data_IF_199337442417
#
_entry.id   IF_199337442417
#
_cell.length_a   1.000
_cell.length_b   1.000
_cell.length_c   1.000
_cell.angle_alpha   90.00
_cell.angle_beta   90.00
_cell.angle_gamma   90.00
#
_symmetry.space_group_name_H-M   'P 1'
#
loop_
_entity.id
_entity.type
_entity.pdbx_description
1 polymer ?
#
# COMPACT_ATOMS: atom_id res chain seq x y z
N UNK A 1 -21.83 2.54 -34.76
CA UNK A 1 -22.81 1.31 -34.25
C UNK A 1 -22.11 1.44 -32.82
N UNK A 2 -22.58 1.67 -31.86
CA UNK A 2 -22.15 1.15 -30.50
C UNK A 2 -22.03 -0.13 -30.24
N UNK A 3 -21.06 -0.76 -29.75
CA UNK A 3 -21.33 -1.67 -28.94
C UNK A 3 -21.56 -1.72 -27.26
N UNK A 4 -23.08 -2.28 -27.32
CA UNK A 4 -22.98 -2.04 -25.63
C UNK A 4 -21.95 -3.02 -25.11
N UNK A 5 -21.78 -2.43 -24.20
CA UNK A 5 -21.01 -2.74 -22.48
C UNK A 5 -21.59 -3.62 -22.41
N UNK A 6 -20.79 -5.06 -22.46
CA UNK A 6 -20.94 -6.25 -21.89
C UNK A 6 -20.26 -5.94 -20.57
N UNK A 7 -20.61 -6.50 -19.82
CA UNK A 7 -19.39 -6.31 -18.61
C UNK A 7 -18.69 -7.65 -18.47
N UNK A 8 -18.12 -7.52 -19.28
CA UNK A 8 -17.00 -8.94 -19.51
C UNK A 8 -15.98 -9.52 -18.50
N UNK A 9 -15.97 -9.14 -17.74
CA UNK A 9 -15.20 -8.91 -16.50
C UNK A 9 -15.35 -9.34 -15.12
N UNK A 10 -14.83 -10.88 -15.18
CA UNK A 10 -14.84 -11.57 -14.06
C UNK A 10 -14.08 -11.82 -13.32
N UNK A 11 -14.02 -11.87 -11.97
CA UNK A 11 -12.96 -11.74 -10.30
C UNK A 11 -12.68 -13.67 -11.03
N UNK A 12 -11.09 -13.18 -11.17
CA UNK A 12 -10.84 -14.81 -11.33
C UNK A 12 -10.47 -15.43 -9.43
N UNK A 13 -10.24 -13.98 -8.80
CA UNK A 13 -9.57 -14.61 -7.48
C UNK A 13 -10.05 -13.67 -6.53
N UNK A 14 -9.91 -14.08 -5.18
CA UNK A 14 -9.89 -12.63 -4.30
C UNK A 14 -8.79 -13.24 -3.38
N UNK A 15 -7.62 -12.30 -3.28
CA UNK A 15 -6.59 -12.38 -1.93
C UNK A 15 -7.17 -11.84 -0.90
N UNK A 16 -7.13 -12.88 0.30
CA UNK A 16 -6.88 -12.41 1.77
C UNK A 16 -5.70 -11.42 2.27
N UNK A 17 -5.67 -10.41 2.32
CA UNK A 17 -5.35 -9.80 3.57
C UNK A 17 -4.38 -10.26 4.88
N UNK A 18 -3.87 -10.69 5.34
CA UNK A 18 -3.65 -11.06 6.76
C UNK A 18 -4.68 -10.30 7.94
N UNK A 19 -5.32 -11.11 8.78
CA UNK A 19 -6.08 -10.53 9.63
C UNK A 19 -5.21 -9.13 10.38
N UNK A 20 -4.09 -9.83 10.75
CA UNK A 20 -3.38 -8.70 11.37
C UNK A 20 -2.84 -7.37 11.27
N UNK A 21 -3.16 -7.48 10.08
CA UNK A 21 -2.99 -6.04 9.17
C UNK A 21 -4.52 -5.65 9.10
N UNK A 22 -5.27 -4.73 9.77
CA UNK A 22 -6.27 -3.89 10.25
C UNK A 22 -5.50 -2.33 10.09
N UNK A 23 -5.84 -2.33 8.75
CA UNK A 23 -6.15 -0.69 8.20
C UNK A 23 -7.76 -0.25 8.79
N UNK A 24 -8.61 0.65 8.74
CA UNK A 24 -9.68 1.52 8.85
C UNK A 24 -10.47 1.29 7.08
N UNK A 25 -9.38 1.28 6.38
CA UNK A 25 -9.33 1.35 4.49
C UNK A 25 -7.87 0.24 4.24
N UNK A 26 -8.46 0.24 2.66
CA UNK A 26 -7.07 -0.02 1.61
C UNK A 26 -7.33 0.46 0.31
N UNK A 27 -6.36 1.10 -0.20
CA UNK A 27 -6.15 2.36 -1.11
C UNK A 27 -5.40 1.30 -2.49
N UNK A 28 -4.53 0.81 -2.35
CA UNK A 28 -3.31 0.72 -3.07
C UNK A 28 -2.81 -1.04 -2.82
N UNK A 29 -2.08 -1.81 -3.69
CA UNK A 29 -1.07 -2.83 -3.95
C UNK A 29 -0.03 -2.19 -5.55
N UNK A 30 0.88 -2.74 -4.78
CA UNK A 30 1.94 -2.40 -5.45
C UNK A 30 3.26 -4.03 -5.09
N UNK A 31 3.21 -5.03 -6.10
CA UNK A 31 4.61 -6.07 -6.02
C UNK A 31 5.86 -5.97 -6.79
N UNK A 32 6.81 -6.46 -5.45
CA UNK A 32 8.11 -6.33 -5.98
C UNK A 32 8.65 -7.53 -6.32
N UNK A 33 9.28 -7.89 -7.42
CA UNK A 33 9.86 -8.89 -7.56
C UNK A 33 11.05 -9.17 -7.72
N UNK A 34 12.26 -9.53 -6.47
CA UNK A 34 13.51 -9.23 -7.13
C UNK A 34 13.98 -9.96 -7.95
N UNK A 35 13.54 -10.77 -8.69
CA UNK A 35 13.69 -11.22 -10.11
C UNK A 35 12.57 -11.67 -11.10
N UNK A 36 13.48 -11.04 -11.90
CA UNK A 36 11.89 -10.75 -12.96
C UNK A 36 10.94 -12.20 -13.08
N UNK A 37 9.89 -11.97 -12.62
CA UNK A 37 8.66 -13.07 -12.82
C UNK A 37 9.03 -14.10 -11.80
N UNK A 38 9.48 -13.81 -10.82
CA UNK A 38 10.61 -14.78 -9.33
C UNK A 38 9.12 -14.45 -8.49
N UNK A 39 8.74 -15.97 -7.71
CA UNK A 39 7.98 -15.70 -6.58
C UNK A 39 8.44 -16.66 -5.40
N UNK A 40 8.36 -16.17 -4.05
CA UNK A 40 7.67 -15.43 -3.82
C UNK A 40 8.36 -14.04 -4.02
N UNK A 41 7.37 -12.81 -4.00
CA UNK A 41 8.08 -11.37 -4.35
C UNK A 41 7.31 -10.33 -3.23
N UNK A 42 7.94 -9.12 -2.76
CA UNK A 42 7.30 -8.35 -1.72
C UNK A 42 5.53 -7.83 -2.09
N UNK A 43 5.27 -7.75 -1.25
CA UNK A 43 3.68 -6.84 -1.85
C UNK A 43 4.11 -5.88 -0.71
N UNK A 44 3.17 -4.80 -1.27
CA UNK A 44 3.19 -3.65 -0.57
C UNK A 44 1.59 -2.99 -0.40
N UNK A 45 1.15 -3.14 0.52
CA UNK A 45 -0.41 -2.32 0.76
C UNK A 45 -0.95 -1.08 1.70
N UNK A 46 -0.92 0.04 0.69
CA UNK A 46 -1.47 1.25 1.46
C UNK A 46 -3.10 1.41 2.34
N UNK A 47 -2.60 2.20 3.11
CA UNK A 47 -4.36 2.73 3.84
C UNK A 47 -4.65 4.03 3.84
N UNK A 48 -5.47 4.63 3.02
CA UNK A 48 -6.12 5.88 2.92
C UNK A 48 -6.24 7.18 3.56
N UNK A 49 -6.66 6.45 4.77
CA UNK A 49 -7.05 6.99 6.11
C UNK A 49 -5.62 7.03 6.93
N UNK A 50 -5.06 5.75 7.27
CA UNK A 50 -3.98 5.79 8.21
C UNK A 50 -3.07 6.46 8.38
N UNK A 51 -2.93 6.58 6.25
CA UNK A 51 -0.98 7.07 5.96
C UNK A 51 -0.45 5.58 6.60
N UNK A 52 -0.31 4.39 6.38
CA UNK A 52 0.46 3.43 6.95
C UNK A 52 0.73 2.74 5.74
N UNK A 53 1.45 1.42 5.59
CA UNK A 53 2.01 0.88 4.54
C UNK A 53 2.03 -0.38 5.66
N UNK A 54 1.30 -1.54 4.21
CA UNK A 54 1.94 -3.15 5.20
C UNK A 54 3.05 -3.52 3.93
N UNK A 55 3.88 -4.35 5.01
CA UNK A 55 4.40 -5.41 3.45
C UNK A 55 4.80 -6.41 4.20
N UNK A 56 4.29 -7.33 3.07
CA UNK A 56 3.96 -8.85 3.32
C UNK A 56 4.56 -9.13 2.09
N UNK A 57 4.72 -10.74 1.81
CA UNK A 57 4.82 -11.45 0.53
C UNK A 57 3.50 -12.02 -0.15
N UNK A 58 3.78 -12.56 -1.62
CA UNK A 58 2.99 -13.28 -2.26
C UNK A 58 3.63 -13.85 -2.76
N UNK A 59 2.76 -15.11 -2.79
CA UNK A 59 3.34 -16.32 -2.99
C UNK A 59 2.60 -17.26 -3.86
N UNK A 60 3.05 -17.83 -5.16
CA UNK A 60 2.05 -18.79 -5.76
C UNK A 60 1.57 -20.50 -4.76
N UNK A 61 0.45 -20.58 -4.93
CA UNK A 61 -0.39 -21.88 -4.63
C UNK A 61 -0.70 -22.57 -5.50
N UNK A 62 -0.94 -23.87 -5.08
CA UNK A 62 -1.53 -24.96 -6.14
C UNK A 62 -3.02 -24.82 -6.25
N UNK A 63 -3.82 -24.04 -5.84
CA UNK A 63 -5.01 -23.64 -6.17
C UNK A 63 -5.21 -22.27 -5.97
N UNK A 64 -6.71 -22.70 -6.62
CA UNK A 64 -7.40 -21.21 -6.89
C UNK A 64 -7.68 -20.08 -5.62
N UNK A 65 -7.02 -19.43 -5.41
CA UNK A 65 -6.94 -18.07 -6.73
C UNK A 65 -5.37 -17.94 -7.22
N UNK A 66 -4.82 -19.55 -6.82
CA UNK A 66 -3.42 -19.36 -7.29
C UNK A 66 -2.22 -18.50 -6.27
N UNK A 67 -2.41 -17.21 -5.90
CA UNK A 67 -1.64 -16.67 -5.01
C UNK A 67 -2.18 -16.97 -3.52
N UNK A 68 -1.57 -16.51 -2.87
CA UNK A 68 -1.56 -16.07 -1.01
C UNK A 68 -1.12 -15.33 -0.53
N UNK A 69 -1.71 -14.54 0.10
CA UNK A 69 -0.46 -13.47 0.97
C UNK A 69 -0.18 -13.42 2.57
N UNK A 70 0.79 -13.73 3.00
CA UNK A 70 1.46 -13.69 3.95
C UNK A 70 2.50 -12.68 4.34
N UNK A 71 2.46 -12.72 6.12
CA UNK A 71 2.86 -11.49 6.25
C UNK A 71 4.56 -11.81 6.99
N UNK A 72 5.38 -10.69 6.15
CA UNK A 72 6.71 -10.91 6.13
C UNK A 72 7.51 -10.47 7.86
N UNK A 73 7.81 -11.84 8.61
CA UNK A 73 8.59 -11.06 10.18
C UNK A 73 7.17 -11.40 10.85
N UNK A 74 6.76 -10.50 11.73
CA UNK A 74 5.90 -10.11 12.89
C UNK A 74 4.66 -8.79 12.29
N UNK A 75 4.63 -9.47 10.76
CA UNK A 75 3.55 -8.48 10.27
C UNK A 75 4.00 -6.84 10.59
N UNK A 76 4.97 -6.43 9.88
CA UNK A 76 5.01 -5.42 9.39
C UNK A 76 4.23 -4.00 8.82
N UNK A 77 3.83 -3.16 9.81
CA UNK A 77 3.13 -2.26 9.28
C UNK A 77 3.57 -0.84 9.34
N UNK A 78 4.20 -0.24 8.76
CA UNK A 78 4.94 1.22 8.24
C UNK A 78 4.09 2.05 8.87
N UNK A 79 4.03 3.05 9.35
CA UNK A 79 3.51 4.73 9.37
C UNK A 79 4.54 5.53 8.22
N UNK A 80 3.76 6.31 7.73
CA UNK A 80 4.87 7.61 6.79
C UNK A 80 4.79 8.55 7.78
N UNK A 81 5.61 9.31 8.03
CA UNK A 81 5.95 10.21 8.58
C UNK A 81 5.08 11.28 8.85
N UNK A 82 4.74 11.34 10.28
CA UNK A 82 3.81 12.26 10.86
C UNK A 82 4.41 13.78 11.03
N UNK A 83 3.38 14.56 11.46
CA UNK A 83 3.41 16.12 11.95
C UNK A 83 4.47 15.65 13.03
N UNK A 84 5.27 17.04 13.12
CA UNK A 84 6.46 17.03 14.15
C UNK A 84 6.28 16.24 15.78
N UNK A 85 7.06 15.17 15.10
CA UNK A 85 7.44 13.27 15.93
C UNK A 85 7.86 14.06 17.04
N UNK A 86 8.31 15.31 17.75
CA UNK A 86 9.06 15.55 19.00
C UNK A 86 7.97 15.96 19.97
N UNK A 87 7.04 16.91 19.12
CA UNK A 87 5.70 16.74 20.09
C UNK A 87 4.58 16.03 20.02
N UNK A 88 3.59 16.00 21.23
CA UNK A 88 2.23 16.16 21.55
C UNK A 88 1.19 15.36 20.08
N UNK A 89 1.66 16.47 19.21
CA UNK A 89 0.94 16.28 17.99
C UNK A 89 1.19 15.56 16.85
N UNK A 90 1.38 13.68 16.98
CA UNK A 90 1.74 12.88 15.97
C UNK A 90 0.80 13.06 15.21
N UNK A 91 0.16 14.04 14.61
CA UNK A 91 -0.81 13.52 13.08
C UNK A 91 -0.78 13.03 11.75
N UNK A 92 -1.56 12.89 10.98
CA UNK A 92 -1.71 12.65 9.89
C UNK A 92 -0.92 13.82 9.22
N UNK A 93 0.35 13.06 8.06
CA UNK A 93 0.25 14.04 7.15
C UNK A 93 0.34 14.05 5.52
N UNK A 94 0.12 12.38 5.37
CA UNK A 94 0.38 12.37 3.78
C UNK A 94 -1.14 11.88 3.76
N UNK A 95 -1.91 12.17 3.60
CA UNK A 95 -3.10 12.35 3.42
C UNK A 95 -3.83 11.83 2.48
N UNK A 96 -5.18 11.00 2.43
CA UNK A 96 -5.74 10.34 1.26
C UNK A 96 -4.60 9.64 -0.42
N UNK A 97 -4.12 9.02 0.49
CA UNK A 97 -3.10 7.87 -0.32
C UNK A 97 -3.95 6.94 -1.14
N UNK A 98 -3.97 7.05 -2.44
CA UNK A 98 -4.33 6.72 -3.75
C UNK A 98 -3.85 5.61 -4.26
N UNK A 99 -2.43 5.67 -4.12
CA UNK A 99 -1.35 4.59 -4.52
C UNK A 99 -0.15 4.58 -4.11
N UNK A 100 0.41 3.00 -4.27
CA UNK A 100 1.56 2.51 -3.52
C UNK A 100 2.24 2.37 -4.98
N UNK A 101 3.98 2.39 -5.37
CA UNK A 101 4.55 1.49 -6.22
C UNK A 101 6.09 1.50 -5.83
N UNK A 102 6.53 -0.03 -6.12
CA UNK A 102 7.70 0.11 -5.87
C UNK A 102 9.07 0.03 -6.86
N UNK A 103 9.92 1.25 -6.16
CA UNK A 103 11.24 1.89 -6.72
C UNK A 103 12.34 1.18 -7.23
N UNK A 104 12.52 0.33 -5.91
CA UNK A 104 13.86 -0.97 -5.44
C UNK A 104 13.34 -1.19 -4.11
N UNK A 105 14.03 -2.34 -4.07
CA UNK A 105 14.10 -3.62 -2.78
C UNK A 105 13.50 -3.06 -1.57
N UNK A 106 14.08 -1.70 -1.15
CA UNK A 106 13.78 -0.80 0.05
C UNK A 106 12.74 0.53 -0.22
N UNK A 107 12.71 0.67 -1.31
CA UNK A 107 12.13 2.40 -1.85
C UNK A 107 10.46 2.10 -2.50
N UNK A 108 9.47 2.94 -1.95
CA UNK A 108 8.61 3.20 -1.90
C UNK A 108 8.14 4.52 -2.31
N UNK A 109 7.31 4.98 -3.80
CA UNK A 109 6.70 5.35 -4.08
C UNK A 109 5.39 5.73 -3.91
N UNK A 110 4.78 6.75 -3.59
CA UNK A 110 3.07 7.06 -3.43
C UNK A 110 2.92 8.00 -3.88
N UNK A 111 1.52 8.52 -3.76
CA UNK A 111 0.67 9.52 -4.48
C UNK A 111 -0.51 10.03 -3.67
N UNK A 112 -0.56 11.34 -2.94
CA UNK A 112 -1.99 11.81 -1.84
C UNK A 112 -2.47 12.18 -3.31
N UNK A 113 -4.22 12.10 -2.74
CA UNK A 113 -4.84 12.77 -3.85
C UNK A 113 -5.62 14.11 -2.49
N UNK A 114 -6.05 15.28 -3.79
CA UNK A 114 -7.07 16.19 -2.96
C UNK A 114 -7.02 16.28 -1.61
N UNK A 115 -6.78 16.69 -0.76
CA UNK A 115 -7.67 17.17 0.58
C UNK A 115 -9.06 17.11 0.48
N UNK A 116 -9.60 16.66 1.82
CA UNK A 116 -10.71 17.26 1.55
C UNK A 116 -11.13 18.34 2.66
N UNK A 117 -11.81 19.37 2.54
CA UNK A 117 -12.51 20.43 3.17
C UNK A 117 -12.39 20.62 4.42
N UNK A 118 -12.60 19.01 5.08
CA UNK A 118 -12.88 18.89 6.73
C UNK A 118 -11.19 18.43 7.05
N UNK A 119 -10.23 18.28 6.82
CA UNK A 119 -9.15 17.91 6.84
C UNK A 119 -7.95 19.06 7.36
N UNK A 120 -7.13 18.57 7.78
CA UNK A 120 -6.15 20.02 8.24
C UNK A 120 -5.26 20.30 7.56
N UNK A 121 -4.32 21.35 7.52
CA UNK A 121 -3.49 21.79 6.42
C UNK A 121 -2.53 21.34 6.43
N UNK A 122 -2.04 20.36 7.25
CA UNK A 122 -1.21 19.37 7.00
C UNK A 122 -1.28 18.11 5.74
N UNK A 123 -2.18 18.16 5.68
CA UNK A 123 -3.03 17.14 4.36
C UNK A 123 -2.69 17.88 2.90
N UNK A 124 -3.39 19.29 3.42
CA UNK A 124 -2.86 20.29 1.70
C UNK A 124 -2.02 20.47 1.66
N UNK A 125 -0.74 20.48 2.50
CA UNK A 125 0.66 20.43 2.30
C UNK A 125 1.42 19.40 1.50
N UNK A 126 0.48 18.32 1.57
CA UNK A 126 0.76 16.96 0.98
C UNK A 126 -0.28 16.09 -0.42
N UNK A 127 -0.96 17.24 -0.79
CA UNK A 127 -2.00 16.81 -1.22
C UNK A 127 -1.61 16.92 -2.91
N UNK A 128 -1.96 16.22 -3.88
CA UNK A 128 -1.64 16.57 -5.46
C UNK A 128 -0.46 15.91 -6.23
N UNK A 129 0.15 14.85 -4.74
CA UNK A 129 1.75 15.00 -5.08
C UNK A 129 1.87 13.58 -5.03
N UNK A 130 3.25 13.35 -5.12
CA UNK A 130 4.30 12.11 -5.45
C UNK A 130 4.68 12.27 -4.27
N UNK A 131 5.10 11.01 -3.26
CA UNK A 131 6.29 10.74 -2.27
C UNK A 131 6.85 10.04 -2.62
N UNK A 132 8.22 9.91 -1.82
CA UNK A 132 9.61 8.90 -2.32
C UNK A 132 9.84 8.62 -0.59
N UNK A 133 10.08 7.58 -0.35
CA UNK A 133 10.36 6.91 0.59
C UNK A 133 10.98 5.92 0.70
N UNK A 134 12.38 5.59 1.97
CA UNK A 134 12.91 4.39 1.93
C UNK A 134 12.31 3.58 3.16
N UNK A 135 11.85 2.73 3.33
CA UNK A 135 11.56 1.96 3.85
C UNK A 135 12.56 1.10 5.09
N UNK A 136 12.04 1.16 6.38
CA UNK A 136 13.40 0.90 7.02
C UNK A 136 14.00 -0.67 6.78
N UNK A 137 15.26 -0.52 6.82
CA UNK A 137 16.08 -2.27 5.47
C UNK A 137 15.77 -3.43 7.04
N UNK A 138 14.63 -3.87 7.94
CA UNK A 138 14.56 -4.33 8.99
C UNK A 138 13.46 -5.33 8.65
N UNK A 139 12.81 -5.37 7.37
CA UNK A 139 12.35 -6.39 7.03
C UNK A 139 12.61 -7.30 5.90
N UNK A 140 13.83 -7.41 5.71
CA UNK A 140 14.32 -8.22 4.80
C UNK A 140 14.81 -9.38 5.72
N UNK A 141 14.63 -10.84 5.26
CA UNK A 141 15.38 -12.23 5.82
C UNK A 141 16.72 -12.59 5.46
#
# INVERSE_FOLDING_TARGET
KIISALCSWEPVGTLVIPSTVHFDDYSSLSIYHRKANELPAYVAVSSQLMSQVWVGMIEEINQAPFFSLSSLNNNTIYDLPRTHAATSECRIKYCNLEGVAWQGEYELILVSDKAKNNQGTQCIEQEQSVHYFFIPQNFSN
#
